data_IF_617712636507
#
_entry.id   IF_617712636507
#
_cell.length_a   1.000
_cell.length_b   1.000
_cell.length_c   1.000
_cell.angle_alpha   90.00
_cell.angle_beta   90.00
_cell.angle_gamma   90.00
#
_symmetry.space_group_name_H-M   'P 1'
#
loop_
_entity.id
_entity.type
_entity.pdbx_description
1 polymer ?
#
# COMPACT_ATOMS: atom_id res chain seq x y z
N UNK A 1 2.47 -9.19 -12.24
CA UNK A 1 2.45 -7.21 -12.30
C UNK A 1 1.17 -7.02 -11.49
N UNK A 2 1.81 -6.27 -10.24
CA UNK A 2 0.47 -5.11 -9.82
C UNK A 2 0.38 -3.76 -10.49
N UNK A 3 -1.18 -3.49 -10.72
CA UNK A 3 -1.12 -2.21 -11.36
C UNK A 3 -2.29 -1.87 -10.48
N UNK A 4 -2.34 -0.67 -10.67
CA UNK A 4 -3.43 0.68 -10.01
C UNK A 4 -4.51 0.34 -10.86
N UNK A 5 -5.61 0.71 -10.40
CA UNK A 5 -7.32 1.07 -11.35
C UNK A 5 -6.82 1.79 -12.53
N UNK A 6 -5.58 2.89 -12.66
CA UNK A 6 -5.56 3.66 -13.77
C UNK A 6 -4.30 2.89 -14.75
N UNK A 7 -4.13 1.64 -14.28
CA UNK A 7 -3.03 1.32 -15.48
C UNK A 7 -1.90 1.16 -15.05
N UNK A 8 -1.71 2.02 -13.91
CA UNK A 8 -0.21 2.10 -14.08
C UNK A 8 0.59 1.18 -13.30
N UNK A 9 1.49 0.49 -13.80
CA UNK A 9 2.24 -0.30 -12.90
C UNK A 9 2.85 -0.24 -11.82
N UNK A 10 2.82 -0.78 -10.76
CA UNK A 10 3.58 -0.25 -9.00
C UNK A 10 4.71 -1.30 -8.56
N UNK A 11 4.66 -2.26 -8.80
CA UNK A 11 5.56 -3.68 -8.78
C UNK A 11 4.89 -5.11 -9.32
N UNK A 12 5.57 -6.14 -8.30
CA UNK A 12 5.14 -7.31 -8.50
C UNK A 12 4.80 -8.03 -7.10
N UNK A 13 4.13 -9.18 -7.29
CA UNK A 13 4.09 -10.24 -5.83
C UNK A 13 5.49 -10.79 -5.37
N UNK A 14 5.50 -11.17 -4.70
CA UNK A 14 6.90 -12.04 -4.32
C UNK A 14 6.42 -13.50 -4.70
N UNK A 15 7.89 -13.92 -5.26
CA UNK A 15 8.26 -15.03 -6.46
C UNK A 15 7.41 -16.44 -5.63
N UNK A 16 7.23 -16.34 -4.44
CA UNK A 16 6.51 -17.45 -4.00
C UNK A 16 4.90 -17.53 -4.24
N UNK A 17 4.36 -16.09 -4.35
CA UNK A 17 3.28 -16.17 -4.57
C UNK A 17 2.77 -16.55 -5.77
N UNK A 18 3.87 -15.98 -6.54
CA UNK A 18 2.84 -15.58 -8.17
C UNK A 18 2.70 -16.54 -8.88
N UNK A 19 3.26 -18.25 -8.59
CA UNK A 19 2.46 -19.37 -8.96
C UNK A 19 0.66 -19.45 -8.87
N UNK A 20 1.20 -19.21 -7.51
CA UNK A 20 -0.77 -19.50 -6.73
C UNK A 20 -1.42 -18.73 -7.41
N UNK A 21 -1.12 -17.28 -7.55
CA UNK A 21 -2.00 -16.04 -7.89
C UNK A 21 -2.23 -16.45 -9.34
N UNK A 22 -0.96 -16.70 -10.43
CA UNK A 22 -1.33 -16.78 -11.72
C UNK A 22 -1.91 -18.39 -12.40
N UNK A 23 -2.11 -18.74 -11.14
CA UNK A 23 -2.87 -20.10 -11.70
C UNK A 23 -4.18 -20.28 -11.36
N UNK A 24 -4.75 -18.74 -10.38
CA UNK A 24 -6.35 -18.45 -10.16
C UNK A 24 -6.53 -17.61 -11.46
N UNK A 25 -5.85 -16.58 -11.46
CA UNK A 25 -6.02 -15.59 -12.85
C UNK A 25 -6.14 -16.47 -14.31
N UNK A 26 -5.74 -17.72 -14.39
CA UNK A 26 -5.78 -18.35 -15.68
C UNK A 26 -7.01 -19.34 -15.65
N UNK A 27 -7.87 -20.08 -14.42
CA UNK A 27 -9.05 -20.24 -14.02
C UNK A 27 -10.13 -19.58 -14.21
N UNK A 28 -9.68 -17.96 -14.66
CA UNK A 28 -10.99 -17.30 -14.61
C UNK A 28 -11.10 -16.26 -13.75
N UNK A 29 -10.14 -16.65 -12.38
CA UNK A 29 -10.34 -15.92 -11.16
C UNK A 29 -10.38 -14.26 -11.50
N UNK A 30 -11.54 -14.07 -11.00
CA UNK A 30 -11.25 -12.39 -10.72
C UNK A 30 -10.65 -11.73 -9.68
N UNK A 31 -9.40 -11.28 -9.81
CA UNK A 31 -8.56 -10.82 -8.58
C UNK A 31 -8.23 -9.44 -8.53
N UNK A 32 -8.81 -9.49 -7.42
CA UNK A 32 -9.13 -8.23 -6.49
C UNK A 32 -7.96 -7.48 -5.70
N UNK A 33 -7.35 -6.60 -5.21
CA UNK A 33 -6.56 -6.39 -4.37
C UNK A 33 -6.66 -5.12 -3.87
N UNK A 34 -6.57 -4.75 -2.39
CA UNK A 34 -6.15 -3.83 -1.59
C UNK A 34 -5.10 -3.56 -0.94
N UNK A 35 -4.58 -2.08 -0.59
CA UNK A 35 -3.27 -1.86 -0.12
C UNK A 35 -3.46 -1.70 2.08
N UNK A 36 -2.68 -2.63 2.11
CA UNK A 36 -2.77 -2.68 3.83
C UNK A 36 -1.80 -2.18 4.96
N UNK A 37 -0.98 -2.19 4.36
CA UNK A 37 0.32 -1.50 4.98
C UNK A 37 1.68 -0.49 3.80
N UNK A 38 2.34 0.19 4.24
CA UNK A 38 3.64 0.36 3.71
C UNK A 38 4.36 -0.31 3.98
N UNK A 39 5.65 -0.77 3.43
CA UNK A 39 6.50 -1.41 4.33
C UNK A 39 8.07 -0.79 3.68
N UNK A 40 9.22 -0.34 4.67
CA UNK A 40 10.47 -0.31 4.00
C UNK A 40 10.80 -0.02 2.98
N UNK A 41 10.38 -1.29 2.40
CA UNK A 41 10.72 -1.37 0.90
C UNK A 41 9.67 -2.34 -0.59
N UNK A 42 8.45 -1.73 0.28
CA UNK A 42 7.28 -2.07 -0.51
C UNK A 42 5.80 -1.99 -0.05
N UNK A 43 4.83 -2.54 -0.26
CA UNK A 43 3.34 -2.90 0.55
C UNK A 43 3.89 -4.12 0.89
N UNK A 44 2.51 -4.24 1.86
CA UNK A 44 1.90 -5.39 2.13
C UNK A 44 0.29 -5.35 1.65
N UNK A 45 -0.39 -5.96 0.64
CA UNK A 45 -1.79 -6.25 -0.15
C UNK A 45 -1.87 -6.67 0.26
N UNK A 46 -3.52 -6.89 0.19
CA UNK A 46 -4.52 -8.43 0.45
C UNK A 46 -5.18 -8.72 -1.17
N UNK A 47 -5.37 -9.87 -1.28
CA UNK A 47 -5.78 -10.45 -2.38
C UNK A 47 -6.83 -11.31 -2.37
N UNK A 48 -7.75 -10.45 -3.04
CA UNK A 48 -8.90 -12.24 -3.23
C UNK A 48 -8.90 -12.85 -4.92
N UNK A 49 -8.85 -13.93 -4.86
CA UNK A 49 -9.09 -14.63 -5.51
C UNK A 49 -10.45 -15.29 -6.25
N UNK A 50 -11.48 -14.97 -5.86
CA UNK A 50 -12.95 -14.88 -5.99
C UNK A 50 -14.31 -13.94 -6.44
N UNK A 51 -13.05 -12.63 -6.50
CA UNK A 51 -13.97 -11.49 -7.03
C UNK A 51 -14.40 -11.03 -6.10
N UNK A 52 -14.45 -11.29 -4.49
CA UNK A 52 -14.91 -10.76 -3.96
C UNK A 52 -14.30 -9.24 -3.63
N UNK A 53 -14.69 -8.15 -2.71
CA UNK A 53 -13.54 -7.29 -2.32
C UNK A 53 -12.78 -7.13 -1.06
N UNK A 54 -11.47 -7.45 -1.20
CA UNK A 54 -10.88 -7.76 -0.12
C UNK A 54 -11.10 -6.88 0.95
N UNK A 55 -11.21 -7.06 2.58
CA UNK A 55 -11.29 -6.61 3.54
C UNK A 55 -9.82 -6.14 3.91
N UNK A 56 -9.90 -4.81 4.75
CA UNK A 56 -8.82 -4.51 5.48
C UNK A 56 -9.13 -5.42 7.03
N UNK A 57 -7.88 -5.61 7.78
CA UNK A 57 -8.22 -6.05 9.08
C UNK A 57 -8.41 -4.97 9.82
N UNK A 58 -8.85 -4.45 11.10
CA UNK A 58 -8.62 -3.73 11.91
C UNK A 58 -6.74 -2.94 12.03
N UNK A 59 -6.92 -1.64 11.92
CA UNK A 59 -5.86 -1.06 11.77
C UNK A 59 -5.19 -1.52 12.99
N UNK A 60 -4.15 -2.18 12.65
CA UNK A 60 -2.87 -1.98 14.16
C UNK A 60 -2.62 -0.22 15.01
N UNK A 61 -2.77 -0.16 15.68
CA UNK A 61 -1.38 0.94 16.18
C UNK A 61 -0.73 0.91 15.64
N UNK A 62 0.39 1.73 14.48
CA UNK A 62 1.32 1.71 14.36
C UNK A 62 2.30 2.74 15.22
N UNK A 63 3.17 2.24 16.06
CA UNK A 63 3.69 3.08 16.84
C UNK A 63 4.47 4.37 15.71
N UNK A 64 3.45 5.31 16.59
CA UNK A 64 4.01 6.77 15.77
C UNK A 64 5.28 6.73 15.82
N UNK A 65 5.87 6.91 14.60
CA UNK A 65 7.65 7.26 14.34
C UNK A 65 7.64 8.60 15.27
N UNK A 66 8.88 8.07 16.22
CA UNK A 66 8.94 9.01 16.71
C UNK A 66 9.16 10.19 16.38
N UNK A 67 9.09 11.56 16.65
CA UNK A 67 9.67 12.79 16.10
C UNK A 67 10.70 12.75 16.18
N UNK A 68 11.40 12.93 14.56
CA UNK A 68 12.56 13.57 15.26
C UNK A 68 13.30 14.97 15.42
N UNK A 69 14.50 14.90 15.30
CA UNK A 69 14.98 16.54 15.92
C UNK A 69 14.50 17.09 14.82
N UNK A 70 14.36 16.87 13.42
CA UNK A 70 14.34 17.26 12.29
C UNK A 70 12.78 17.79 11.69
N UNK A 71 11.79 17.37 12.58
CA UNK A 71 10.07 18.05 12.57
C UNK A 71 9.70 19.32 12.99
N UNK A 72 10.58 20.09 13.58
CA UNK A 72 10.56 21.31 13.04
C UNK A 72 10.51 22.40 12.17
N UNK A 73 9.13 21.98 11.34
CA UNK A 73 8.37 23.37 10.65
C UNK A 73 8.40 24.17 11.09
N UNK A 74 9.45 25.07 10.99
CA UNK A 74 9.15 26.55 11.35
C UNK A 74 8.47 27.18 10.57
N UNK A 75 7.26 27.56 11.03
CA UNK A 75 6.90 28.50 10.38
C UNK A 75 7.49 30.40 10.73
N UNK A 76 7.49 30.60 9.24
CA UNK A 76 8.55 32.09 9.10
C UNK A 76 7.52 32.98 10.31
N UNK A 77 8.70 34.17 10.93
CA UNK A 77 7.83 35.21 11.37
C UNK A 77 7.20 35.82 10.45
N UNK A 78 6.16 36.37 10.82
CA UNK A 78 5.13 37.34 10.27
C UNK A 78 5.92 38.88 10.37
N UNK A 79 6.71 39.00 9.81
CA UNK A 79 7.25 40.25 10.16
C UNK A 79 6.17 41.59 9.61
N UNK A 80 6.26 42.41 11.01
CA UNK A 80 5.16 43.75 10.74
C UNK A 80 5.87 44.28 9.39
N UNK A 81 4.59 45.02 8.65
CA UNK A 81 5.05 45.52 7.37
C UNK A 81 5.09 47.10 7.51
N UNK A 82 5.78 47.88 8.20
CA UNK A 82 6.35 49.09 8.21
C UNK A 82 6.84 49.82 7.41
#
# INVERSE_FOLDING_TARGET
MIVTQRGIQIGYVAAERAPFIGKHMREGAAVLAVFQEATQRGAIIRVSLDGSVPELPERRESLKPQPTDYDHYFSDPIWPDD
#
